data_IF_024629251636
#
_entry.id   IF_024629251636
#
_cell.length_a   1.000
_cell.length_b   1.000
_cell.length_c   1.000
_cell.angle_alpha   90.00
_cell.angle_beta   90.00
_cell.angle_gamma   90.00
#
_symmetry.space_group_name_H-M   'P 1'
#
loop_
_entity.id
_entity.type
_entity.pdbx_description
1 polymer ?
#
# COMPACT_ATOMS: atom_id res chain seq x y z
N UNK A 1 -26.71 10.12 2.33
CA UNK A 1 -25.39 8.62 3.64
C UNK A 1 -25.96 7.68 2.89
N UNK A 2 -27.08 6.99 2.50
CA UNK A 2 -27.48 5.66 2.01
C UNK A 2 -27.09 5.78 0.11
N UNK A 3 -26.80 6.13 -0.08
CA UNK A 3 -26.02 6.47 -1.46
C UNK A 3 -24.78 6.27 -1.60
N UNK A 4 -23.97 6.36 -0.59
CA UNK A 4 -22.50 6.49 -0.24
C UNK A 4 -22.14 4.66 -0.04
N UNK A 5 -23.20 4.28 1.54
CA UNK A 5 -22.93 2.93 1.24
C UNK A 5 -23.22 1.76 0.21
N UNK A 6 -24.32 2.70 -0.32
CA UNK A 6 -24.34 1.77 -1.66
C UNK A 6 -23.40 1.93 -3.06
N UNK A 7 -22.92 2.57 -2.76
CA UNK A 7 -21.53 3.21 -4.25
C UNK A 7 -20.88 1.85 -3.02
N UNK A 8 -20.30 1.89 -1.94
CA UNK A 8 -19.30 1.34 -1.47
C UNK A 8 -19.00 -0.50 -1.44
N UNK A 9 -20.33 -0.82 -1.45
CA UNK A 9 -21.07 -2.11 -1.77
C UNK A 9 -20.65 -2.55 -3.16
N UNK A 10 -20.70 -2.36 -3.86
CA UNK A 10 -21.13 -1.64 -5.50
C UNK A 10 -19.58 -1.95 -5.80
N UNK A 11 -18.85 -1.49 -5.09
CA UNK A 11 -17.61 -1.27 -5.34
C UNK A 11 -16.60 -2.52 -4.83
N UNK A 12 -16.83 -2.77 -3.32
CA UNK A 12 -16.65 -4.09 -2.43
C UNK A 12 -16.76 -5.02 -3.80
N UNK A 13 -18.02 -5.55 -4.37
CA UNK A 13 -18.67 -6.86 -4.86
C UNK A 13 -17.81 -6.51 -6.56
N UNK A 14 -18.15 -5.25 -7.06
CA UNK A 14 -17.02 -5.55 -8.03
C UNK A 14 -15.56 -5.65 -8.22
N UNK A 15 -15.40 -5.18 -7.01
CA UNK A 15 -13.80 -5.71 -6.92
C UNK A 15 -13.17 -7.28 -6.61
N UNK A 16 -14.21 -8.38 -5.66
CA UNK A 16 -14.25 -9.17 -5.91
C UNK A 16 -14.43 -9.84 -7.41
N UNK A 17 -15.47 -9.65 -7.98
CA UNK A 17 -15.71 -10.24 -8.93
C UNK A 17 -14.51 -9.74 -10.34
N UNK A 18 -14.19 -8.75 -10.02
CA UNK A 18 -12.42 -8.52 -11.08
C UNK A 18 -11.66 -9.45 -10.35
N UNK A 19 -11.70 -9.63 -8.82
CA UNK A 19 -10.34 -10.61 -8.62
C UNK A 19 -10.96 -12.16 -9.24
N UNK A 20 -12.32 -12.81 -9.24
CA UNK A 20 -12.60 -13.87 -9.49
C UNK A 20 -12.21 -14.35 -11.21
N UNK A 21 -12.15 -12.60 -12.06
CA UNK A 21 -12.05 -12.56 -13.31
C UNK A 21 -10.12 -12.88 -13.36
N UNK A 22 -9.70 -12.19 -12.53
CA UNK A 22 -8.33 -12.01 -13.19
C UNK A 22 -7.53 -13.65 -12.53
N UNK A 23 -8.54 -14.93 -11.67
CA UNK A 23 -8.21 -15.86 -11.76
C UNK A 23 -8.55 -16.53 -12.55
N UNK A 24 -9.16 -16.46 -13.80
CA UNK A 24 -8.81 -17.13 -14.87
C UNK A 24 -7.81 -16.99 -16.01
N UNK A 25 -7.24 -18.35 -15.79
CA UNK A 25 -6.36 -18.31 -16.98
C UNK A 25 -6.09 -17.49 -18.33
N UNK A 26 -7.12 -17.90 -19.05
CA UNK A 26 -7.54 -17.04 -20.39
C UNK A 26 -7.21 -15.49 -20.46
N UNK A 27 -8.63 -15.13 -19.41
CA UNK A 27 -8.47 -13.80 -19.00
C UNK A 27 -6.83 -12.74 -18.38
N UNK A 28 -6.67 -13.33 -17.70
CA UNK A 28 -5.16 -13.26 -17.12
C UNK A 28 -4.27 -12.87 -18.71
N UNK A 29 -4.01 -13.95 -19.61
CA UNK A 29 -3.48 -14.08 -20.47
C UNK A 29 -4.07 -13.08 -21.81
N UNK A 30 -5.08 -12.83 -21.93
CA UNK A 30 -5.78 -11.84 -22.84
C UNK A 30 -5.41 -10.53 -22.39
N UNK A 31 -5.57 -10.30 -20.87
CA UNK A 31 -5.24 -9.13 -20.31
C UNK A 31 -3.43 -8.61 -20.84
N UNK A 32 -3.05 -9.85 -20.41
CA UNK A 32 -1.84 -9.51 -20.48
C UNK A 32 -1.03 -8.93 -21.64
N UNK A 33 -1.88 -9.98 -22.94
CA UNK A 33 -1.37 -9.52 -24.54
C UNK A 33 -1.78 -7.89 -24.69
N UNK A 34 -3.39 -7.33 -24.40
CA UNK A 34 -3.51 -6.45 -23.98
C UNK A 34 -2.82 -5.35 -23.45
N UNK A 35 -2.11 -5.37 -22.81
CA UNK A 35 -1.74 -4.54 -21.63
C UNK A 35 -0.19 -4.52 -22.62
N UNK A 36 0.66 -5.80 -22.94
CA UNK A 36 1.88 -5.49 -23.62
C UNK A 36 1.39 -4.99 -25.04
N UNK A 37 0.59 -5.20 -25.63
CA UNK A 37 0.56 -4.68 -26.99
C UNK A 37 0.01 -3.03 -27.30
N UNK A 38 -0.98 -2.60 -26.31
CA UNK A 38 -1.10 -1.59 -25.99
C UNK A 38 -0.40 -0.76 -25.91
N UNK A 39 0.62 -1.25 -24.51
CA UNK A 39 1.56 -0.19 -24.24
C UNK A 39 2.55 -0.04 -25.34
N UNK A 40 2.88 -0.78 -26.16
CA UNK A 40 3.91 -0.62 -27.37
C UNK A 40 2.86 -0.07 -28.67
N UNK A 41 1.93 -0.38 -28.52
CA UNK A 41 1.14 1.00 -29.27
C UNK A 41 0.83 2.18 -28.75
N UNK A 42 0.72 2.65 -27.50
CA UNK A 42 0.88 3.93 -27.35
C UNK A 42 1.77 4.68 -27.06
N UNK A 43 3.06 3.73 -26.36
CA UNK A 43 4.64 4.56 -26.35
C UNK A 43 4.72 4.99 -27.77
N UNK A 44 4.29 4.17 -29.18
CA UNK A 44 4.71 4.53 -30.51
C UNK A 44 3.99 5.97 -30.80
N UNK A 45 3.09 6.35 -30.11
CA UNK A 45 2.23 7.56 -30.09
C UNK A 45 3.34 9.06 -29.62
N UNK A 46 4.80 8.92 -28.86
CA UNK A 46 5.64 9.80 -28.45
C UNK A 46 5.91 10.53 -29.43
N UNK A 47 5.95 11.85 -29.10
CA UNK A 47 6.08 12.94 -30.46
C UNK A 47 7.23 13.83 -29.68
N UNK A 48 8.09 14.42 -30.05
CA UNK A 48 9.17 15.20 -29.77
C UNK A 48 8.79 16.60 -31.11
N UNK A 49 8.79 17.65 -30.80
CA UNK A 49 8.65 18.34 -31.93
C UNK A 49 8.02 18.07 -33.00
N UNK A 50 6.33 17.39 -32.97
CA UNK A 50 5.92 16.19 -34.02
C UNK A 50 6.79 15.25 -34.88
N UNK A 51 8.17 15.02 -34.59
CA UNK A 51 8.91 13.80 -35.11
C UNK A 51 8.69 13.14 -33.48
N UNK A 52 8.66 11.51 -34.51
CA UNK A 52 8.27 9.92 -33.50
C UNK A 52 9.74 9.80 -33.08
N UNK A 53 9.26 9.26 -31.98
CA UNK A 53 10.28 8.95 -30.85
C UNK A 53 10.80 7.21 -30.69
N UNK A 54 11.50 7.00 -30.56
CA UNK A 54 12.20 5.52 -30.15
C UNK A 54 11.63 4.78 -28.83
N UNK A 55 10.90 5.51 -28.10
CA UNK A 55 10.67 5.11 -26.64
C UNK A 55 10.14 3.83 -26.25
N UNK A 56 9.37 3.36 -27.60
CA UNK A 56 8.82 1.81 -27.48
C UNK A 56 9.94 0.65 -27.53
N UNK A 57 10.56 1.02 -28.01
CA UNK A 57 11.98 0.11 -28.02
C UNK A 57 12.37 0.11 -27.01
N UNK A 58 12.48 0.78 -25.86
CA UNK A 58 13.15 0.67 -24.23
C UNK A 58 12.46 -0.37 -23.86
N UNK A 59 11.08 -0.09 -23.97
CA UNK A 59 10.04 -1.39 -23.49
C UNK A 59 10.39 -2.24 -23.74
N UNK A 60 10.41 -2.42 -25.48
CA UNK A 60 10.64 -3.61 -26.09
C UNK A 60 11.51 -4.58 -25.06
N UNK A 61 12.87 -4.01 -25.10
CA UNK A 61 14.06 -4.46 -24.68
C UNK A 61 14.35 -5.09 -23.76
N UNK A 62 13.46 -4.50 -22.63
CA UNK A 62 13.12 -4.40 -21.45
C UNK A 62 12.77 -5.87 -20.71
N UNK A 63 11.30 -6.56 -22.17
CA UNK A 63 10.40 -7.71 -21.84
C UNK A 63 11.41 -8.75 -22.71
N UNK A 64 10.68 -10.23 -21.89
CA UNK A 64 11.39 -11.45 -22.50
C UNK A 64 10.36 -11.98 -23.36
N UNK A 65 10.93 -13.49 -23.88
CA UNK A 65 10.00 -14.20 -24.52
C UNK A 65 8.81 -13.53 -25.54
N UNK A 66 7.45 -14.13 -25.38
CA UNK A 66 6.84 -14.15 -26.31
C UNK A 66 6.00 -12.33 -26.33
N UNK A 67 6.00 -11.90 -24.50
CA UNK A 67 5.54 -10.62 -24.47
C UNK A 67 6.17 -9.54 -25.11
N UNK A 68 7.66 -9.78 -25.35
CA UNK A 68 8.58 -8.91 -26.35
C UNK A 68 7.86 -8.74 -27.69
N UNK A 69 7.65 -9.69 -28.07
CA UNK A 69 6.52 -10.28 -29.57
C UNK A 69 5.66 -9.70 -29.70
N UNK A 70 4.85 -9.86 -28.34
CA UNK A 70 3.53 -8.48 -28.55
C UNK A 70 3.54 -7.29 -28.93
N UNK A 71 4.62 -6.96 -27.95
CA UNK A 71 4.61 -5.54 -27.78
C UNK A 71 5.62 -4.90 -28.76
N UNK A 72 6.04 -5.59 -29.67
CA UNK A 72 6.98 -5.16 -30.92
C UNK A 72 5.59 -5.17 -31.60
N UNK A 73 4.98 -6.02 -32.31
CA UNK A 73 3.62 -5.42 -32.79
C UNK A 73 2.77 -4.84 -32.61
N UNK A 74 2.43 -4.61 -31.25
CA UNK A 74 1.92 -3.65 -30.55
C UNK A 74 2.40 -1.83 -31.43
N UNK A 75 3.56 -2.02 -30.81
CA UNK A 75 4.62 -0.84 -31.24
C UNK A 75 4.60 -0.56 -33.16
N UNK A 76 4.84 -1.74 -33.60
CA UNK A 76 4.70 -1.45 -34.77
C UNK A 76 3.55 -0.59 -35.78
N UNK A 77 2.43 -1.28 -35.16
CA UNK A 77 0.82 -1.14 -35.82
C UNK A 77 0.74 0.21 -35.26
N UNK A 78 1.17 0.61 -33.79
CA UNK A 78 0.99 2.43 -33.49
C UNK A 78 2.00 3.38 -34.32
N UNK A 79 3.39 2.57 -34.35
CA UNK A 79 3.84 3.97 -35.62
C UNK A 79 3.38 3.81 -36.80
N UNK A 80 2.90 2.72 -37.94
CA UNK A 80 1.68 3.06 -38.81
C UNK A 80 0.49 3.95 -38.53
N UNK A 81 0.02 3.55 -37.49
CA UNK A 81 -1.40 4.44 -37.35
C UNK A 81 -0.99 5.70 -37.06
N UNK A 82 0.13 5.92 -36.44
CA UNK A 82 -0.10 7.69 -36.16
C UNK A 82 0.93 8.24 -36.44
N UNK A 83 1.73 7.88 -37.49
CA UNK A 83 2.61 9.00 -38.24
C UNK A 83 2.70 7.46 -39.33
N UNK A 84 2.58 6.80 -40.29
CA UNK A 84 1.93 6.64 -41.31
C UNK A 84 3.67 6.74 -41.76
N UNK A 85 3.66 7.31 -43.08
CA UNK A 85 5.21 7.19 -43.83
C UNK A 85 6.33 7.53 -42.83
N UNK A 86 5.56 8.49 -42.18
CA UNK A 86 6.97 9.11 -41.41
C UNK A 86 7.59 7.92 -39.85
N UNK A 87 6.03 7.11 -39.71
CA UNK A 87 6.64 5.85 -39.11
C UNK A 87 7.58 4.88 -39.38
N UNK A 88 7.58 4.90 -40.07
CA UNK A 88 8.63 3.69 -41.15
C UNK A 88 9.55 3.55 -40.16
N UNK A 89 10.95 4.45 -40.27
CA UNK A 89 11.73 4.40 -39.32
C UNK A 89 11.28 3.69 -37.89
N UNK A 90 10.17 3.92 -37.14
CA UNK A 90 9.63 2.96 -35.76
C UNK A 90 9.09 2.03 -35.96
N UNK A 91 8.90 1.29 -37.28
CA UNK A 91 8.91 -0.21 -37.56
C UNK A 91 9.97 -0.56 -37.71
N UNK A 92 10.89 -0.23 -37.98
CA UNK A 92 12.45 -1.06 -37.99
C UNK A 92 12.85 -0.71 -36.35
N UNK A 93 12.97 -0.22 -35.56
CA UNK A 93 12.66 0.13 -34.70
C UNK A 93 12.26 -0.68 -33.96
N UNK A 94 10.62 -0.83 -33.90
CA UNK A 94 10.24 -2.11 -33.16
C UNK A 94 10.33 -3.81 -33.42
N UNK A 95 10.85 -3.94 -34.95
CA UNK A 95 10.99 -5.07 -35.14
C UNK A 95 12.81 -5.34 -34.79
N UNK A 96 13.59 -4.35 -35.24
CA UNK A 96 15.17 -4.76 -34.30
C UNK A 96 14.95 -4.91 -32.89
N UNK A 97 14.31 -4.18 -32.14
CA UNK A 97 14.19 -4.36 -30.81
C UNK A 97 13.80 -5.64 -30.61
N UNK A 98 12.71 -6.11 -30.76
CA UNK A 98 11.53 -7.38 -30.87
C UNK A 98 12.67 -8.59 -31.25
N UNK A 99 13.05 -8.58 -32.30
CA UNK A 99 13.70 -9.75 -33.04
C UNK A 99 15.13 -9.70 -31.88
N UNK A 100 16.10 -8.34 -31.28
CA UNK A 100 16.61 -8.47 -30.17
C UNK A 100 16.53 -9.38 -28.71
N UNK A 101 15.27 -8.62 -28.61
CA UNK A 101 14.99 -9.09 -27.03
C UNK A 101 14.31 -10.50 -27.13
N UNK A 102 14.37 -10.83 -28.27
CA UNK A 102 13.94 -12.91 -28.77
C UNK A 102 15.10 -13.38 -28.43
N UNK A 103 16.33 -12.66 -29.16
CA UNK A 103 17.27 -13.62 -29.36
C UNK A 103 18.29 -13.48 -27.33
N UNK A 104 18.37 -12.30 -27.12
CA UNK A 104 19.23 -11.63 -25.84
C UNK A 104 18.38 -12.32 -24.41
N UNK A 105 17.21 -13.03 -24.57
CA UNK A 105 16.49 -13.11 -23.56
C UNK A 105 16.98 -14.60 -22.75
N UNK A 106 18.48 -15.07 -23.26
CA UNK A 106 19.12 -16.22 -22.66
C UNK A 106 19.82 -15.48 -22.16
N UNK A 107 20.81 -14.32 -22.72
CA UNK A 107 22.10 -14.03 -22.73
C UNK A 107 23.18 -13.10 -22.21
N UNK A 108 21.90 -11.82 -21.26
CA UNK A 108 22.46 -11.12 -20.56
C UNK A 108 22.82 -11.26 -19.36
N UNK A 109 23.66 -11.22 -18.45
CA UNK A 109 23.91 -11.32 -17.10
C UNK A 109 23.51 -10.11 -16.44
N UNK A 110 22.58 -10.03 -15.45
CA UNK A 110 22.45 -9.26 -14.75
C UNK A 110 23.28 -8.28 -13.99
N UNK A 111 24.53 -8.66 -14.00
CA UNK A 111 25.38 -7.79 -13.62
C UNK A 111 25.98 -6.27 -14.54
N UNK A 112 24.83 -6.30 -15.54
CA UNK A 112 25.82 -5.17 -16.52
C UNK A 112 24.39 -4.20 -17.10
N UNK A 113 24.03 -3.67 -16.39
CA UNK A 113 23.06 -2.83 -16.44
C UNK A 113 23.17 -1.76 -17.85
N UNK A 114 24.26 -1.39 -18.06
CA UNK A 114 24.44 -0.39 -19.30
C UNK A 114 24.77 -1.09 -20.75
N UNK A 115 24.46 -2.31 -20.45
CA UNK A 115 24.44 -3.02 -22.46
C UNK A 115 23.15 -2.95 -22.89
N UNK A 116 21.69 -2.84 -22.19
CA UNK A 116 20.65 -2.57 -22.93
C UNK A 116 20.08 -1.05 -23.11
N UNK A 117 20.64 -0.17 -22.90
CA UNK A 117 21.16 1.30 -22.91
C UNK A 117 21.21 1.30 -24.45
N UNK A 118 23.02 0.54 -24.04
CA UNK A 118 23.87 0.54 -25.21
C UNK A 118 23.42 0.14 -27.02
N UNK A 119 23.10 -0.73 -26.60
CA UNK A 119 22.24 -1.63 -27.80
C UNK A 119 20.48 -0.97 -28.20
N UNK A 120 19.69 0.24 -27.54
CA UNK A 120 19.25 0.43 -27.80
C UNK A 120 19.59 2.08 -28.32
N UNK A 121 20.42 2.72 -28.30
CA UNK A 121 20.84 4.13 -28.54
C UNK A 121 21.89 3.51 -30.15
N UNK A 122 22.51 1.96 -30.20
CA UNK A 122 23.47 1.60 -31.55
C UNK A 122 22.47 1.45 -32.49
N UNK A 123 21.17 0.76 -31.66
CA UNK A 123 20.17 0.45 -33.23
C UNK A 123 19.43 1.77 -33.69
N UNK A 124 19.25 3.03 -32.78
CA UNK A 124 18.41 3.91 -33.06
C UNK A 124 19.63 5.19 -34.22
N UNK A 125 20.92 4.50 -34.00
CA UNK A 125 21.97 5.37 -34.18
C UNK A 125 22.10 4.86 -36.05
N UNK A 126 22.08 3.63 -35.96
CA UNK A 126 22.64 2.96 -37.08
C UNK A 126 21.40 3.06 -37.72
N UNK A 127 20.20 2.81 -37.65
CA UNK A 127 18.69 2.94 -38.31
C UNK A 127 18.93 4.47 -38.59
N UNK A 128 18.94 5.38 -38.04
CA UNK A 128 19.21 7.07 -38.11
C UNK A 128 19.97 7.03 -39.89
N UNK A 129 21.39 6.47 -39.39
CA UNK A 129 22.52 6.73 -40.24
C UNK A 129 21.80 6.29 -41.81
N UNK A 130 21.32 4.97 -41.74
CA UNK A 130 20.77 4.35 -43.02
C UNK A 130 19.49 5.18 -43.44
N UNK A 131 18.53 5.80 -42.30
CA UNK A 131 17.72 6.12 -43.45
C UNK A 131 17.75 7.71 -43.53
N UNK A 132 18.96 8.11 -43.34
CA UNK A 132 19.66 9.18 -43.55
C UNK A 132 20.46 9.05 -44.99
N UNK A 133 20.97 8.69 -45.42
CA UNK A 133 22.23 8.42 -46.27
C UNK A 133 21.38 7.17 -47.52
N UNK A 134 20.54 6.09 -46.90
CA UNK A 134 20.01 5.55 -48.26
C UNK A 134 18.39 6.12 -49.06
N UNK A 135 17.83 6.80 -47.75
CA UNK A 135 16.10 7.27 -47.86
C UNK A 135 16.34 9.00 -48.24
N UNK A 136 17.46 9.76 -47.91
CA UNK A 136 17.85 10.96 -47.71
C UNK A 136 16.78 11.79 -47.09
N UNK A 137 16.60 11.49 -45.97
CA UNK A 137 15.89 12.08 -45.02
C UNK A 137 16.39 12.87 -44.54
N UNK A 138 14.77 14.28 -44.72
CA UNK A 138 15.49 15.55 -43.88
C UNK A 138 15.22 15.38 -42.09
N UNK A 139 15.28 14.96 -41.82
CA UNK A 139 15.21 15.49 -40.25
C UNK A 139 16.68 16.13 -39.67
N UNK A 140 16.30 17.30 -38.82
CA UNK A 140 17.30 17.89 -38.62
C UNK A 140 18.15 17.25 -37.57
N UNK A 141 19.80 17.19 -37.63
CA UNK A 141 20.76 16.53 -37.50
C UNK A 141 20.83 16.52 -35.51
N UNK A 142 20.04 17.84 -34.95
CA UNK A 142 19.51 17.41 -32.95
C UNK A 142 18.71 16.65 -32.77
N UNK A 143 17.88 16.03 -34.32
CA UNK A 143 16.36 15.38 -33.33
C UNK A 143 17.00 13.89 -33.54
N UNK A 144 18.31 13.76 -34.69
CA UNK A 144 18.69 12.64 -34.25
C UNK A 144 19.51 12.17 -33.40
N UNK A 145 20.19 12.83 -32.50
CA UNK A 145 20.56 13.12 -32.01
C UNK A 145 20.10 12.71 -30.22
N UNK A 146 18.95 13.78 -30.08
CA UNK A 146 18.11 13.40 -29.32
C UNK A 146 17.23 12.00 -28.88
N UNK A 147 17.28 11.21 -30.21
CA UNK A 147 16.35 10.20 -30.37
C UNK A 147 17.13 9.25 -29.51
N UNK A 148 18.41 8.98 -30.06
CA UNK A 148 19.50 8.59 -29.71
C UNK A 148 19.46 8.52 -27.89
N UNK A 149 19.79 9.73 -27.73
CA UNK A 149 19.68 9.85 -26.01
C UNK A 149 18.28 9.40 -25.52
N UNK A 150 17.28 9.32 -25.88
CA UNK A 150 15.90 8.88 -25.56
C UNK A 150 16.03 7.45 -25.62
N UNK A 151 16.35 6.71 -26.75
CA UNK A 151 16.21 5.21 -26.31
C UNK A 151 17.39 4.95 -25.58
N UNK A 152 18.27 5.42 -25.76
CA UNK A 152 19.41 5.24 -24.55
C UNK A 152 18.72 5.10 -22.89
N UNK A 153 18.07 6.02 -22.68
CA UNK A 153 17.32 6.24 -21.48
C UNK A 153 16.03 5.72 -21.17
N UNK A 154 15.64 5.33 -22.15
CA UNK A 154 14.51 4.76 -22.03
C UNK A 154 14.67 3.27 -21.94
N UNK A 155 16.17 2.56 -22.88
CA UNK A 155 16.70 1.32 -22.48
C UNK A 155 17.39 1.24 -20.78
N UNK A 156 17.17 2.64 -19.80
CA UNK A 156 17.90 2.51 -19.01
C UNK A 156 16.39 2.23 -17.87
N UNK A 157 15.55 3.43 -18.00
CA UNK A 157 14.52 3.26 -17.11
C UNK A 157 13.68 2.03 -17.23
N UNK A 158 13.31 1.54 -18.13
CA UNK A 158 12.14 0.36 -17.97
C UNK A 158 12.58 -0.51 -17.55
N UNK A 159 14.13 -1.40 -18.09
CA UNK A 159 14.47 -2.50 -16.98
C UNK A 159 14.44 -1.95 -15.51
N UNK A 160 15.13 -0.96 -14.97
CA UNK A 160 14.92 -0.45 -13.60
C UNK A 160 13.31 -0.34 -13.21
N UNK A 161 12.26 0.37 -14.20
CA UNK A 161 11.12 0.17 -13.52
C UNK A 161 10.05 -1.10 -13.19
N UNK A 162 10.94 -1.81 -13.67
CA UNK A 162 10.56 -3.53 -14.18
C UNK A 162 11.04 -4.47 -12.88
N UNK A 163 12.32 -3.61 -12.77
CA UNK A 163 13.01 -4.64 -11.80
C UNK A 163 13.30 -4.16 -10.45
N UNK A 164 12.58 -2.51 -10.08
CA UNK A 164 12.88 -1.85 -8.87
C UNK A 164 11.96 -0.86 -8.75
N UNK A 165 11.20 -0.97 -8.78
CA UNK A 165 10.10 0.16 -8.51
C UNK A 165 10.46 1.05 -7.69
N UNK A 166 11.04 2.13 -7.81
CA UNK A 166 11.48 3.64 -6.85
C UNK A 166 10.25 4.70 -7.48
N UNK A 167 10.58 5.49 -6.44
CA UNK A 167 9.45 7.18 -6.58
C UNK A 167 10.39 7.70 -8.06
N UNK A 168 11.12 7.60 -7.95
CA UNK A 168 11.74 8.71 -9.10
C UNK A 168 11.61 7.93 -10.31
N UNK A 169 11.93 6.39 -10.56
CA UNK A 169 11.06 5.85 -11.89
C UNK A 169 9.84 5.70 -12.08
N UNK A 170 8.83 5.81 -11.08
CA UNK A 170 7.37 5.81 -11.42
C UNK A 170 7.13 7.50 -12.07
N UNK A 171 7.86 8.31 -11.22
CA UNK A 171 7.40 9.47 -12.19
C UNK A 171 7.94 10.07 -13.27
N UNK A 172 9.52 9.74 -13.34
CA UNK A 172 10.03 9.36 -15.13
C UNK A 172 8.93 8.69 -16.62
N UNK A 173 8.28 7.52 -15.45
CA UNK A 173 7.80 6.48 -16.29
C UNK A 173 6.40 6.77 -16.62
N UNK A 174 6.09 8.03 -15.23
CA UNK A 174 4.20 8.92 -15.51
C UNK A 174 4.35 10.00 -16.58
N UNK A 175 5.83 10.59 -16.35
CA UNK A 175 5.97 11.75 -17.45
C UNK A 175 6.33 11.07 -19.12
N UNK A 176 6.38 9.95 -19.58
CA UNK A 176 6.98 9.07 -20.26
C UNK A 176 5.34 8.55 -21.00
N UNK A 177 4.80 8.28 -20.14
CA UNK A 177 3.11 7.99 -20.61
C UNK A 177 2.34 9.20 -20.56
N UNK A 178 2.81 10.56 -20.08
CA UNK A 178 1.89 11.61 -20.44
C UNK A 178 2.30 11.72 -21.57
N UNK A 179 3.52 11.86 -22.19
CA UNK A 179 4.35 12.26 -23.61
C UNK A 179 3.82 11.69 -24.75
N UNK A 180 3.40 9.84 -24.38
CA UNK A 180 2.73 9.53 -25.22
C UNK A 180 1.39 9.60 -25.74
N UNK A 181 1.03 9.30 -24.44
CA UNK A 181 -0.48 10.08 -24.90
C UNK A 181 -0.98 11.21 -25.19
N UNK A 182 0.03 12.17 -25.27
CA UNK A 182 -0.90 13.55 -26.05
C UNK A 182 -0.79 13.54 -27.85
N UNK A 183 -0.51 12.84 -27.93
CA UNK A 183 -0.60 12.47 -29.51
C UNK A 183 -2.30 11.88 -29.60
N UNK A 184 -2.19 10.96 -28.48
CA UNK A 184 -3.32 9.89 -28.42
C UNK A 184 -4.65 10.88 -28.19
N UNK A 185 -5.44 11.30 -29.24
CA UNK A 185 -6.99 12.42 -29.09
C UNK A 185 -8.16 11.60 -29.52
N UNK A 186 -8.73 10.56 -29.03
CA UNK A 186 -9.93 9.85 -29.36
C UNK A 186 -10.94 10.74 -30.01
N UNK A 187 -10.95 12.02 -29.49
CA UNK A 187 -12.10 13.14 -29.58
C UNK A 187 -11.27 14.18 -29.36
N UNK A 188 -11.85 15.63 -30.60
CA UNK A 188 -10.92 16.74 -30.36
C UNK A 188 -11.07 17.74 -28.73
N UNK A 189 -11.81 17.42 -28.05
CA UNK A 189 -12.24 17.96 -26.75
C UNK A 189 -11.22 17.11 -25.49
N UNK A 190 -10.75 15.78 -25.65
CA UNK A 190 -10.87 14.71 -24.75
C UNK A 190 -9.41 14.14 -25.02
N UNK A 191 -8.17 14.51 -25.56
CA UNK A 191 -6.95 14.05 -25.27
C UNK A 191 -6.68 13.39 -24.02
N UNK A 192 -6.12 12.33 -24.54
CA UNK A 192 -5.40 10.80 -23.61
C UNK A 192 -4.08 11.91 -22.67
N UNK A 193 -3.31 12.46 -23.07
CA UNK A 193 -2.41 13.20 -21.98
C UNK A 193 -3.15 14.01 -21.43
N UNK A 194 -3.77 15.00 -21.62
CA UNK A 194 -4.62 15.97 -20.92
C UNK A 194 -5.17 15.41 -19.28
N UNK A 195 -5.99 14.14 -19.96
CA UNK A 195 -6.38 13.21 -18.81
C UNK A 195 -5.44 12.67 -17.82
N UNK A 196 -4.39 12.31 -18.59
CA UNK A 196 -3.29 11.39 -17.94
C UNK A 196 -2.55 12.33 -17.04
N UNK A 197 -2.35 13.66 -17.50
CA UNK A 197 -1.79 14.52 -17.09
C UNK A 197 -2.45 15.37 -15.56
N UNK A 198 -3.40 15.45 -16.21
CA UNK A 198 -4.48 15.66 -14.66
C UNK A 198 -4.55 14.47 -13.46
N UNK A 199 -4.99 13.37 -13.80
CA UNK A 199 -4.42 12.37 -13.29
C UNK A 199 -3.08 12.03 -12.02
N UNK A 200 -2.02 13.00 -12.79
CA UNK A 200 -0.71 12.47 -11.87
C UNK A 200 -1.04 13.76 -11.31
N UNK A 201 -1.09 15.03 -11.43
CA UNK A 201 -1.61 16.47 -10.33
C UNK A 201 -2.12 16.22 -9.63
N UNK A 202 -3.32 15.08 -9.56
CA UNK A 202 -4.06 14.79 -8.85
C UNK A 202 -3.34 13.44 -7.68
N UNK A 203 -3.12 12.57 -8.26
CA UNK A 203 -3.25 11.41 -7.82
C UNK A 203 -1.31 11.01 -7.29
N UNK A 204 -0.73 11.68 -8.03
CA UNK A 204 0.76 11.52 -8.08
C UNK A 204 1.55 12.64 -7.10
N UNK A 205 2.98 12.76 -6.85
CA UNK A 205 3.58 13.37 -6.44
C UNK A 205 3.88 14.90 -7.07
N UNK A 206 4.46 15.17 -6.65
CA UNK A 206 4.78 17.68 -7.41
C UNK A 206 5.58 16.48 -8.31
N UNK A 207 6.64 16.19 -8.19
CA UNK A 207 7.75 15.80 -9.23
C UNK A 207 6.87 15.42 -10.94
N UNK A 208 6.28 14.05 -10.22
CA UNK A 208 5.57 13.53 -11.29
C UNK A 208 4.77 14.38 -12.26
N UNK A 209 3.50 15.38 -11.46
CA UNK A 209 3.33 16.12 -12.13
C UNK A 209 3.36 17.29 -13.03
N UNK A 210 5.26 17.70 -12.63
CA UNK A 210 5.58 18.35 -12.98
C UNK A 210 6.40 17.87 -14.19
N UNK A 211 7.21 16.25 -14.51
CA UNK A 211 7.09 15.91 -15.29
C UNK A 211 6.01 15.49 -16.13
N UNK A 212 4.78 15.30 -15.97
CA UNK A 212 3.72 15.27 -16.85
C UNK A 212 3.42 16.47 -17.70
N UNK A 213 3.60 17.34 -17.20
CA UNK A 213 3.56 19.10 -17.92
C UNK A 213 4.43 18.93 -18.80
N UNK A 214 5.93 19.16 -18.57
CA UNK A 214 6.84 18.56 -19.48
C UNK A 214 6.45 17.49 -20.54
N UNK A 215 6.05 16.32 -20.08
CA UNK A 215 5.58 15.45 -21.70
C UNK A 215 4.56 16.22 -22.59
N UNK A 216 3.80 16.88 -22.00
CA UNK A 216 2.76 18.06 -22.48
C UNK A 216 3.65 18.88 -23.63
N UNK A 217 4.15 19.54 -23.03
CA UNK A 217 4.93 20.76 -23.59
C UNK A 217 5.99 20.08 -24.56
N UNK A 218 6.70 19.03 -24.31
CA UNK A 218 7.35 18.55 -25.30
C UNK A 218 6.93 18.20 -26.15
N UNK A 219 5.45 17.58 -25.83
CA UNK A 219 5.23 17.08 -27.65
C UNK A 219 4.29 18.01 -28.45
N UNK A 220 4.18 19.13 -27.99
CA UNK A 220 4.20 21.00 -28.93
C UNK A 220 2.36 20.53 -29.03
N UNK A 221 1.99 19.59 -28.04
CA UNK A 221 0.10 19.69 -28.44
C UNK A 221 -0.82 21.07 -28.55
N UNK A 222 0.07 21.72 -27.21
CA UNK A 222 -0.77 23.00 -26.68
C UNK A 222 0.17 24.43 -27.02
N UNK A 223 -0.57 25.37 -26.99
CA UNK A 223 -0.10 26.30 -27.28
C UNK A 223 0.00 27.43 -25.63
N UNK A 224 -0.44 26.67 -24.58
CA UNK A 224 -0.38 26.46 -22.82
C UNK A 224 0.92 25.65 -22.25
N UNK A 225 1.33 26.89 -21.51
CA UNK A 225 2.49 26.24 -21.28
C UNK A 225 2.41 24.99 -19.79
N UNK A 226 1.62 23.66 -20.24
CA UNK A 226 1.56 23.11 -19.13
C UNK A 226 2.24 22.43 -18.33
N UNK A 227 3.72 22.45 -18.13
CA UNK A 227 4.69 22.69 -16.78
C UNK A 227 3.94 24.01 -15.48
N UNK A 228 3.48 24.97 -16.35
CA UNK A 228 3.15 25.65 -15.52
C UNK A 228 1.53 25.34 -14.59
N UNK A 229 0.96 25.14 -15.79
CA UNK A 229 -0.23 24.16 -15.20
C UNK A 229 -0.20 23.56 -13.92
N UNK A 230 0.72 22.61 -14.26
CA UNK A 230 0.53 21.21 -13.24
C UNK A 230 1.59 21.66 -11.62
N UNK A 231 2.30 22.33 -12.21
CA UNK A 231 3.12 22.83 -11.23
C UNK A 231 2.01 23.87 -10.01
N UNK A 232 1.44 24.50 -10.71
CA UNK A 232 0.57 25.34 -10.28
C UNK A 232 -0.80 24.92 -9.41
N UNK A 233 -1.33 23.64 -10.13
CA UNK A 233 -2.19 22.89 -9.71
C UNK A 233 -1.66 21.71 -8.60
N UNK A 234 -0.57 21.09 -8.86
CA UNK A 234 0.29 21.06 -7.70
C UNK A 234 0.44 21.42 -6.37
N UNK A 235 0.55 23.16 -6.60
CA UNK A 235 0.75 23.72 -5.36
C UNK A 235 -0.52 24.55 -4.89
N UNK A 236 -1.97 23.87 -5.69
CA UNK A 236 -3.20 23.94 -4.88
C UNK A 236 -3.68 22.80 -4.00
N UNK A 237 -3.02 21.85 -5.14
CA UNK A 237 -3.48 20.85 -4.05
C UNK A 237 -2.74 20.76 -2.53
N UNK A 238 -1.90 21.69 -1.98
CA UNK A 238 -1.07 21.38 -0.69
C UNK A 238 -2.17 22.43 -0.13
N UNK A 239 -2.92 22.80 -0.48
CA UNK A 239 -4.24 23.39 0.05
C UNK A 239 -5.12 22.97 0.95
N UNK A 240 -5.36 22.49 1.98
CA UNK A 240 -6.14 21.59 3.08
C UNK A 240 -7.61 22.16 1.91
N UNK A 241 -8.54 21.50 1.13
CA UNK A 241 -10.03 21.51 1.24
C UNK A 241 -10.52 20.76 1.86
N UNK A 242 -11.67 20.76 2.23
CA UNK A 242 -12.63 20.00 3.28
C UNK A 242 -13.32 18.83 2.02
N UNK A 243 -13.23 19.34 0.78
CA UNK A 243 -14.27 18.43 0.01
C UNK A 243 -13.26 18.29 -1.42
N UNK A 244 -12.94 16.11 -0.95
CA UNK A 244 -12.26 16.00 -2.49
C UNK A 244 -12.30 15.88 -3.56
N UNK A 245 -13.61 16.81 -4.07
CA UNK A 245 -14.15 16.54 -5.26
C UNK A 245 -13.36 18.04 -5.76
N UNK A 246 -13.06 19.05 -5.07
CA UNK A 246 -12.09 20.26 -5.58
C UNK A 246 -11.36 20.12 -5.52
N UNK A 247 -10.55 18.89 -5.55
CA UNK A 247 -9.22 18.53 -5.44
C UNK A 247 -9.33 18.08 -7.48
N UNK A 248 -10.19 17.56 -7.82
CA UNK A 248 -10.40 17.36 -9.45
C UNK A 248 -10.48 18.81 -10.25
N UNK A 249 -11.11 19.48 -9.75
CA UNK A 249 -10.93 21.18 -10.49
C UNK A 249 -9.47 22.10 -10.75
N UNK A 250 -8.67 21.29 -9.37
CA UNK A 250 -7.28 21.92 -9.35
C UNK A 250 -6.60 22.01 -10.49
N UNK A 251 -5.93 20.84 -11.32
CA UNK A 251 -5.59 21.26 -12.64
C UNK A 251 -6.39 21.97 -13.61
N UNK A 252 -7.90 21.78 -13.78
CA UNK A 252 -9.10 23.12 -14.61
C UNK A 252 -8.57 24.69 -14.33
N UNK A 253 -8.66 24.64 -12.47
CA UNK A 253 -8.33 26.11 -11.94
C UNK A 253 -7.37 26.70 -12.38
N UNK A 254 -5.86 26.00 -12.21
CA UNK A 254 -4.70 26.04 -12.50
C UNK A 254 -4.65 26.27 -14.01
N UNK A 255 -5.24 25.88 -14.90
CA UNK A 255 -5.24 26.45 -16.62
C UNK A 255 -6.29 27.66 -16.55
N UNK A 256 -7.20 27.79 -16.20
CA UNK A 256 -7.55 29.17 -16.03
C UNK A 256 -6.96 30.16 -15.85
N UNK A 257 -5.99 30.12 -14.94
CA UNK A 257 -5.05 30.98 -14.32
C UNK A 257 -3.71 31.66 -14.95
N UNK A 258 -3.21 30.27 -15.91
CA UNK A 258 -2.54 30.45 -16.46
C UNK A 258 -2.69 30.69 -17.61
N UNK A 259 -3.60 30.56 -18.63
CA UNK A 259 -4.13 30.97 -19.24
C UNK A 259 -4.59 32.83 -19.20
N UNK A 260 -5.18 33.00 -18.06
CA UNK A 260 -5.42 34.16 -18.19
C UNK A 260 -3.95 35.41 -18.19
N UNK A 261 -2.84 34.65 -16.84
CA UNK A 261 -1.69 35.38 -17.17
C UNK A 261 -0.90 35.70 -18.33
N UNK A 262 -1.04 34.33 -19.55
CA UNK A 262 -0.35 34.17 -20.76
C UNK A 262 -1.13 35.24 -21.58
N UNK A 263 -2.30 35.46 -21.42
CA UNK A 263 -2.75 36.00 -22.88
C UNK A 263 -3.62 34.60 -23.36
N UNK A 264 -3.31 33.88 -23.59
CA UNK A 264 -4.03 32.82 -23.93
C UNK A 264 -5.36 32.19 -24.18
N UNK A 265 -6.06 32.23 -25.23
CA UNK A 265 -7.43 31.76 -24.66
C UNK A 265 -7.77 30.54 -25.40
N UNK A 266 -7.17 29.29 -24.83
CA UNK A 266 -7.86 27.94 -25.59
C UNK A 266 -8.20 27.22 -24.59
N UNK A 267 -9.49 26.81 -24.53
CA UNK A 267 -9.99 25.97 -23.97
C UNK A 267 -9.92 24.44 -24.09
N UNK A 268 -9.39 23.78 -24.71
CA UNK A 268 -9.28 22.31 -25.35
C UNK A 268 -8.71 21.62 -24.30
N UNK A 269 -7.34 22.00 -23.47
CA UNK A 269 -7.36 20.94 -22.13
C UNK A 269 -8.26 20.85 -21.37
N UNK A 270 -9.33 21.53 -20.98
CA UNK A 270 -9.87 21.89 -19.91
C UNK A 270 -10.62 20.67 -19.46
N UNK A 271 -11.52 20.09 -20.08
CA UNK A 271 -12.18 18.90 -19.85
C UNK A 271 -11.70 17.83 -20.00
N UNK A 272 -10.36 17.53 -20.00
CA UNK A 272 -9.50 16.58 -20.39
C UNK A 272 -8.77 16.62 -18.62
N UNK A 273 -8.50 17.92 -18.59
CA UNK A 273 -7.43 17.99 -17.18
C UNK A 273 -8.81 18.04 -15.83
N UNK A 274 -9.64 18.60 -16.30
CA UNK A 274 -10.75 17.97 -15.39
C UNK A 274 -10.81 16.80 -14.86
N UNK A 275 -11.90 15.85 -16.18
CA UNK A 275 -11.76 14.42 -16.09
C UNK A 275 -10.78 13.87 -15.44
N UNK A 276 -9.47 13.88 -15.76
CA UNK A 276 -8.18 13.53 -15.58
C UNK A 276 -7.81 13.45 -13.96
N UNK A 277 -8.27 14.18 -13.37
CA UNK A 277 -8.24 15.32 -11.97
C UNK A 277 -9.43 14.13 -11.01
N UNK A 278 -10.28 13.76 -12.07
CA UNK A 278 -11.08 12.79 -11.53
C UNK A 278 -10.71 11.46 -11.09
N UNK A 279 -9.71 11.14 -11.81
CA UNK A 279 -9.40 9.97 -12.09
C UNK A 279 -8.34 9.97 -11.40
N UNK A 280 -7.19 11.02 -11.20
CA UNK A 280 -6.57 11.06 -10.17
C UNK A 280 -7.10 11.25 -9.12
N UNK A 281 -8.37 10.93 -8.35
CA UNK A 281 -8.54 10.49 -6.90
C UNK A 281 -9.07 8.93 -6.55
N UNK A 282 -8.92 8.42 -7.53
CA UNK A 282 -9.75 6.85 -7.91
C UNK A 282 -7.58 5.94 -7.81
N UNK A 283 -6.90 6.95 -8.05
CA UNK A 283 -5.41 5.91 -8.40
C UNK A 283 -5.02 5.68 -6.66
N UNK A 284 -4.78 4.81 -6.41
CA UNK A 284 -4.07 4.82 -5.19
C UNK A 284 -3.13 5.44 -5.02
N UNK A 285 -3.09 6.23 -3.38
CA UNK A 285 -2.13 7.41 -2.75
C UNK A 285 -1.08 6.85 -2.76
N UNK A 286 0.02 7.69 -3.65
CA UNK A 286 1.09 6.97 -4.03
C UNK A 286 2.06 7.32 -2.26
N UNK A 287 3.08 7.01 -2.07
CA UNK A 287 4.00 7.15 -0.67
C UNK A 287 4.48 8.52 0.33
N UNK A 288 4.70 9.16 -1.00
CA UNK A 288 4.63 10.67 -0.40
C UNK A 288 3.30 11.55 -0.37
N UNK A 289 2.00 10.97 -0.78
CA UNK A 289 0.87 11.34 -0.29
C UNK A 289 0.50 10.62 0.69
N UNK A 290 1.01 9.68 1.25
CA UNK A 290 0.78 9.40 2.57
C UNK A 290 2.05 9.96 3.53
N UNK A 291 2.90 10.81 3.22
CA UNK A 291 3.79 11.61 4.20
C UNK A 291 3.09 13.17 4.37
N UNK A 292 1.46 12.72 4.96
CA UNK A 292 0.65 13.56 5.59
C UNK A 292 1.37 13.77 6.76
N UNK A 293 2.34 15.15 7.30
CA UNK A 293 2.32 15.20 8.36
C UNK A 293 0.92 16.01 9.06
N UNK A 294 1.08 15.24 10.43
CA UNK A 294 -0.42 15.03 11.31
C UNK A 294 -0.98 13.66 11.19
N UNK A 295 -1.08 12.62 10.21
CA UNK A 295 -2.01 11.09 10.25
C UNK A 295 -1.10 10.43 10.76
N UNK A 296 -0.06 10.20 10.13
CA UNK A 296 0.95 9.42 11.37
C UNK A 296 1.50 9.63 12.61
N UNK A 297 1.63 11.38 12.86
CA UNK A 297 1.87 11.50 14.30
C UNK A 297 0.45 11.66 15.23
N UNK A 298 -0.97 11.94 14.42
CA UNK A 298 -2.02 10.90 15.59
C UNK A 298 -1.82 9.79 15.87
N UNK A 299 -1.49 9.25 14.78
CA UNK A 299 -2.05 7.48 15.21
C UNK A 299 -0.63 6.93 16.32
N UNK A 300 0.73 7.57 15.90
CA UNK A 300 1.55 7.28 17.18
C UNK A 300 0.94 7.95 18.77
N UNK A 301 0.70 9.17 18.74
CA UNK A 301 0.18 9.79 19.89
C UNK A 301 -1.05 8.68 20.41
N UNK A 302 -1.98 8.24 19.26
CA UNK A 302 -2.76 7.30 20.07
C UNK A 302 -2.04 5.78 20.72
N UNK A 303 -1.44 5.31 20.15
CA UNK A 303 -0.76 4.50 20.33
C UNK A 303 -0.30 4.49 21.92
N UNK A 304 0.78 5.77 21.94
CA UNK A 304 1.66 5.93 22.84
C UNK A 304 0.26 5.86 24.22
N UNK A 305 -0.76 6.54 23.85
CA UNK A 305 -1.12 6.52 24.94
C UNK A 305 -2.37 5.28 25.10
N UNK A 306 -2.45 4.18 24.28
CA UNK A 306 -3.08 3.09 24.55
C UNK A 306 -1.70 2.49 25.42
N UNK A 307 -0.57 2.18 25.00
CA UNK A 307 0.52 2.11 25.87
C UNK A 307 0.47 2.28 27.11
N UNK A 308 0.33 3.55 27.74
CA UNK A 308 0.11 3.81 28.56
C UNK A 308 -0.82 3.67 29.53
N UNK A 309 -1.78 3.96 28.99
CA UNK A 309 -3.06 3.39 29.95
C UNK A 309 -2.94 2.33 29.80
N UNK A 310 -2.39 0.87 29.25
CA UNK A 310 -2.08 -0.57 29.99
C UNK A 310 -0.98 -0.31 30.90
N UNK A 311 -0.09 0.39 30.68
CA UNK A 311 0.83 0.41 31.81
C UNK A 311 -0.05 0.90 33.30
N UNK A 312 -0.77 2.18 33.24
CA UNK A 312 -1.54 2.30 34.80
C UNK A 312 -2.21 1.18 34.91
N UNK A 313 -2.98 0.19 33.94
CA UNK A 313 -3.80 -0.68 34.40
C UNK A 313 -2.96 -2.26 34.77
N UNK A 314 -1.63 -1.94 34.41
CA UNK A 314 -1.11 -3.06 35.23
C UNK A 314 -0.67 -3.00 36.62
N UNK A 315 -0.28 -1.30 37.01
CA UNK A 315 0.36 -1.13 38.31
C UNK A 315 -0.82 -1.29 38.93
N UNK A 316 -2.28 -0.52 38.79
CA UNK A 316 -3.40 -0.89 39.61
C UNK A 316 -3.48 -2.14 39.98
N UNK A 317 -3.22 -3.51 39.15
CA UNK A 317 -3.07 -4.81 39.41
C UNK A 317 -1.98 -5.08 40.21
N UNK A 318 -0.74 -4.15 40.24
CA UNK A 318 0.10 -4.59 41.19
C UNK A 318 0.16 -3.98 42.61
N UNK A 319 -0.76 -3.01 42.67
CA UNK A 319 -1.12 -2.37 44.39
C UNK A 319 -2.08 -3.04 44.88
N UNK A 320 -3.10 -3.29 44.30
CA UNK A 320 -4.35 -3.86 45.08
C UNK A 320 -4.16 -5.37 45.64
N UNK A 321 -3.84 -5.60 46.80
CA UNK A 321 -3.78 -6.86 47.28
C UNK A 321 -4.66 -7.87 47.25
N UNK A 322 -5.14 -8.69 47.16
CA UNK A 322 -6.33 -9.79 46.99
C UNK A 322 -6.54 -9.41 48.26
N UNK A 323 -8.07 -9.76 49.34
CA UNK A 323 -8.51 -9.70 49.82
C UNK A 323 -8.20 -11.07 50.93
N UNK A 324 -7.59 -11.01 51.80
CA UNK A 324 -7.04 -12.29 52.65
C UNK A 324 -8.13 -13.50 52.88
N UNK A 325 -7.79 -14.73 53.03
CA UNK A 325 -9.23 -15.86 53.34
C UNK A 325 -9.38 -15.65 54.48
N UNK A 326 -10.87 -14.79 55.34
CA UNK A 326 -11.15 -14.93 56.13
C UNK A 326 -11.54 -16.30 56.78
N UNK A 327 -10.39 -17.07 57.67
CA UNK A 327 -10.71 -18.21 58.15
C UNK A 327 -11.60 -18.31 59.61
N UNK A 328 -11.92 -16.56 60.36
CA UNK A 328 -12.55 -16.74 61.44
C UNK A 328 -13.82 -16.38 61.16
N UNK A 329 -14.38 -15.82 59.80
CA UNK A 329 -15.94 -16.05 59.04
C UNK A 329 -16.03 -17.48 58.78
N UNK A 330 -15.15 -18.51 58.46
CA UNK A 330 -15.44 -19.84 58.35
C UNK A 330 -15.69 -20.42 59.82
N UNK A 331 -14.92 -20.10 60.74
CA UNK A 331 -15.13 -21.02 61.89
C UNK A 331 -16.76 -20.25 62.82
N UNK A 332 -17.03 -18.62 62.27
CA UNK A 332 -18.08 -18.52 62.90
C UNK A 332 -19.39 -18.90 62.25
N UNK A 333 -19.21 -19.40 61.05
CA UNK A 333 -20.57 -20.30 60.27
C UNK A 333 -20.56 -21.77 61.26
N UNK A 334 -19.44 -22.42 61.05
CA UNK A 334 -19.27 -23.88 61.67
C UNK A 334 -19.77 -23.76 63.12
N UNK A 335 -19.64 -22.63 64.20
CA UNK A 335 -20.62 -22.49 64.84
C UNK A 335 -21.57 -22.03 65.10
N UNK A 336 -22.21 -21.28 64.25
CA UNK A 336 -23.58 -21.25 63.88
C UNK A 336 -24.18 -22.34 63.72
N UNK A 337 -23.77 -22.98 62.70
CA UNK A 337 -24.37 -24.45 62.52
C UNK A 337 -24.32 -25.23 63.34
N UNK A 338 -23.02 -25.91 64.00
CA UNK A 338 -23.26 -26.49 65.14
C UNK A 338 -23.94 -26.45 66.55
N UNK A 339 -23.32 -25.16 66.75
CA UNK A 339 -24.17 -24.76 67.66
C UNK A 339 -25.48 -23.93 68.31
N UNK A 340 -25.79 -23.21 67.01
CA UNK A 340 -26.87 -22.70 66.85
C UNK A 340 -28.47 -23.15 67.09
N UNK A 341 -28.32 -24.66 67.24
CA UNK A 341 -29.68 -25.59 66.61
C UNK A 341 -28.94 -26.71 68.69
N UNK A 342 -28.24 -26.43 69.35
CA UNK A 342 -27.25 -27.15 70.68
C UNK A 342 -28.22 -26.53 71.61
N UNK A 343 -28.76 -27.55 72.48
CA UNK A 343 -30.12 -27.25 74.01
C UNK A 343 -29.20 -26.17 74.99
N UNK A 344 -27.78 -26.15 74.67
CA UNK A 344 -26.55 -25.94 75.62
C UNK A 344 -25.83 -24.28 74.97
N UNK A 345 -26.46 -23.87 74.07
CA UNK A 345 -25.99 -22.74 73.13
C UNK A 345 -25.52 -21.78 73.94
N UNK A 346 -26.47 -21.13 75.09
CA UNK A 346 -25.97 -20.14 75.93
C UNK A 346 -24.74 -20.00 77.31
N UNK A 347 -24.97 -21.40 77.69
CA UNK A 347 -24.07 -21.90 78.34
C UNK A 347 -22.76 -22.55 78.62
N UNK A 348 -22.13 -22.91 77.10
CA UNK A 348 -21.67 -23.80 77.01
C UNK A 348 -19.86 -23.38 76.65
N UNK A 349 -19.40 -24.08 77.78
CA UNK A 349 -17.91 -23.11 77.89
C UNK A 349 -17.30 -23.83 76.70
N UNK A 350 -17.37 -25.01 76.10
CA UNK A 350 -16.83 -25.73 75.13
C UNK A 350 -16.99 -24.40 73.90
N UNK A 351 -18.23 -23.78 73.90
CA UNK A 351 -18.24 -22.81 72.59
C UNK A 351 -17.47 -21.87 72.23
N UNK A 352 -16.44 -21.41 73.84
CA UNK A 352 -15.99 -20.13 73.41
C UNK A 352 -14.23 -21.05 73.31
N UNK A 353 -14.08 -22.19 73.53
CA UNK A 353 -13.00 -22.65 73.16
C UNK A 353 -12.80 -23.39 71.45
N UNK A 354 -14.06 -23.01 71.07
CA UNK A 354 -13.56 -23.43 69.32
C UNK A 354 -12.85 -22.27 69.00
N UNK A 355 -11.79 -22.72 68.40
CA UNK A 355 -10.35 -22.09 67.60
C UNK A 355 -10.54 -22.53 66.09
N UNK A 356 -9.27 -21.43 65.37
CA UNK A 356 -9.06 -21.65 63.83
C UNK A 356 -8.49 -22.72 63.88
N UNK A 357 -7.31 -23.32 64.81
CA UNK A 357 -6.66 -24.65 64.75
C UNK A 357 -7.69 -25.65 64.63
N UNK A 358 -9.32 -25.86 65.17
CA UNK A 358 -10.04 -26.94 65.03
C UNK A 358 -10.05 -27.12 63.99
N UNK A 359 -10.06 -26.39 62.58
CA UNK A 359 -10.38 -26.41 61.57
C UNK A 359 -9.30 -27.04 60.57
N UNK A 360 -8.20 -27.11 61.42
CA UNK A 360 -6.63 -27.90 60.76
C UNK A 360 -7.36 -29.35 61.02
N UNK A 361 -7.43 -29.07 62.10
CA UNK A 361 -7.16 -30.90 63.14
C UNK A 361 -8.92 -30.80 63.96
N UNK A 362 -10.15 -31.27 63.16
CA UNK A 362 -11.26 -31.72 63.47
C UNK A 362 -11.63 -32.41 64.46
N UNK A 363 -11.19 -33.31 64.75
CA UNK A 363 -10.55 -34.65 65.77
C UNK A 363 -10.08 -34.25 67.20
N UNK A 364 -9.72 -32.64 67.37
CA UNK A 364 -9.23 -32.60 68.91
C UNK A 364 -9.77 -31.88 69.47
N UNK A 365 -11.61 -31.76 69.19
CA UNK A 365 -12.63 -30.71 69.60
C UNK A 365 -13.11 -31.78 69.85
N UNK A 366 -12.91 -31.47 71.74
CA UNK A 366 -13.75 -31.94 72.92
C UNK A 366 -14.86 -31.65 72.75
N UNK A 367 -16.47 -32.00 72.40
CA UNK A 367 -17.38 -31.78 72.32
C UNK A 367 -18.08 -33.31 73.23
N UNK A 368 -19.28 -32.99 74.38
CA UNK A 368 -20.04 -33.64 74.44
C UNK A 368 -20.97 -34.52 73.27
N UNK A 369 -21.24 -33.69 72.27
CA UNK A 369 -22.06 -33.93 71.12
C UNK A 369 -21.17 -33.99 69.84
N UNK A 370 -19.73 -34.83 69.79
CA UNK A 370 -19.25 -34.71 68.84
C UNK A 370 -19.63 -34.90 67.74
N UNK A 371 -20.98 -36.36 67.28
CA UNK A 371 -21.11 -36.38 66.51
C UNK A 371 -22.13 -35.38 65.22
N UNK A 372 -21.92 -34.02 66.08
CA UNK A 372 -22.61 -32.89 65.60
C UNK A 372 -21.74 -31.91 65.09
N UNK A 373 -20.72 -31.58 65.80
CA UNK A 373 -19.43 -30.94 65.59
C UNK A 373 -18.61 -31.36 64.81
N UNK A 374 -18.09 -32.40 64.84
CA UNK A 374 -16.97 -33.44 64.03
C UNK A 374 -17.75 -32.67 62.21
N UNK A 375 -18.88 -33.26 62.09
CA UNK A 375 -19.02 -32.97 60.12
C UNK A 375 -19.06 -31.53 59.75
N UNK A 376 -19.28 -30.87 60.88
CA UNK A 376 -19.23 -29.48 60.55
C UNK A 376 -18.26 -28.91 60.34
N UNK A 377 -17.16 -29.26 61.30
CA UNK A 377 -15.46 -28.65 61.33
C UNK A 377 -15.06 -29.12 60.15
N UNK A 378 -15.23 -30.80 59.52
CA UNK A 378 -14.92 -31.37 58.47
C UNK A 378 -15.51 -30.09 57.16
N UNK A 379 -16.82 -29.69 57.11
CA UNK A 379 -17.04 -28.96 56.11
C UNK A 379 -16.52 -27.69 56.06
N UNK A 380 -16.19 -27.18 57.47
CA UNK A 380 -15.50 -25.80 57.56
C UNK A 380 -14.14 -25.93 56.52
N UNK A 381 -13.66 -26.88 57.10
CA UNK A 381 -12.39 -27.77 56.23
C UNK A 381 -12.38 -27.13 55.13
N UNK A 382 -13.28 -28.27 54.42
CA UNK A 382 -13.46 -28.24 53.19
C UNK A 382 -13.57 -26.62 52.33
N UNK A 383 -15.01 -26.23 52.81
CA UNK A 383 -14.84 -24.79 52.14
C UNK A 383 -13.56 -23.87 52.78
N UNK A 384 -12.76 -23.95 53.89
CA UNK A 384 -10.97 -23.42 53.91
C UNK A 384 -10.07 -23.85 52.85
N UNK A 385 -10.71 -24.77 52.70
CA UNK A 385 -9.60 -25.88 51.42
C UNK A 385 -9.91 -25.09 49.80
N UNK A 386 -11.12 -24.95 49.49
CA UNK A 386 -11.83 -24.26 48.47
C UNK A 386 -11.72 -22.88 48.59
N UNK A 387 -11.66 -22.21 49.26
CA UNK A 387 -11.38 -20.89 49.61
C UNK A 387 -10.01 -20.59 48.99
N UNK A 388 -9.03 -21.47 50.09
CA UNK A 388 -7.93 -21.17 49.60
C UNK A 388 -7.06 -21.33 48.11
N UNK A 389 -8.19 -22.40 48.04
CA UNK A 389 -7.19 -22.75 45.83
C UNK A 389 -7.64 -21.70 45.29
N UNK A 390 -9.35 -21.02 45.57
CA UNK A 390 -9.33 -19.84 45.05
C UNK A 390 -9.24 -18.79 45.09
N UNK A 391 -8.51 -18.42 45.85
CA UNK A 391 -7.60 -17.24 46.14
C UNK A 391 -6.48 -17.36 45.60
N UNK A 392 -5.62 -18.40 45.24
CA UNK A 392 -4.53 -19.33 44.87
C UNK A 392 -4.46 -18.70 43.47
N UNK A 393 -5.59 -19.56 42.68
CA UNK A 393 -5.99 -19.61 41.49
C UNK A 393 -6.16 -17.99 41.45
N UNK A 394 -7.13 -16.88 41.56
CA UNK A 394 -7.29 -15.39 41.01
C UNK A 394 -5.80 -14.62 41.19
N UNK A 395 -4.80 -15.41 42.54
CA UNK A 395 -3.38 -15.20 42.16
C UNK A 395 -2.60 -15.07 40.89
N UNK A 396 -2.77 -16.28 40.69
CA UNK A 396 -2.50 -16.68 38.88
C UNK A 396 -2.70 -15.52 38.27
N UNK A 397 -4.05 -16.03 38.06
CA UNK A 397 -5.11 -15.57 36.67
C UNK A 397 -4.49 -13.60 37.25
N UNK A 398 -4.64 -13.19 38.01
CA UNK A 398 -3.95 -11.74 37.85
C UNK A 398 -2.43 -11.64 37.55
N UNK A 399 -1.57 -12.37 38.06
CA UNK A 399 -0.22 -12.55 37.32
C UNK A 399 -0.15 -12.72 35.99
N UNK A 400 -0.99 -13.85 35.19
CA UNK A 400 -1.02 -13.80 33.77
C UNK A 400 -1.88 -12.70 33.36
N UNK A 401 -2.45 -11.72 33.72
CA UNK A 401 -3.07 -10.44 33.34
C UNK A 401 -1.98 -9.23 33.41
N UNK A 402 -1.55 -9.20 34.21
CA UNK A 402 0.18 -8.54 34.14
C UNK A 402 1.13 -8.66 33.34
N UNK A 403 0.98 -9.87 32.64
CA UNK A 403 2.38 -9.83 32.08
C UNK A 403 1.38 -9.52 30.75
N UNK A 404 0.29 -9.95 30.22
CA UNK A 404 -0.58 -9.66 28.73
C UNK A 404 -0.57 -8.43 28.65
N UNK A 405 -0.89 -7.26 30.07
CA UNK A 405 -0.95 -5.76 30.36
C UNK A 405 0.24 -5.27 29.52
N UNK A 406 1.23 -5.87 29.44
CA UNK A 406 2.73 -5.88 29.88
C UNK A 406 3.18 -5.72 28.53
N UNK A 407 2.79 -6.90 27.92
CA UNK A 407 3.21 -7.58 26.79
C UNK A 407 2.41 -6.60 25.66
N UNK A 408 1.22 -6.65 25.79
CA UNK A 408 0.14 -5.58 25.02
C UNK A 408 1.08 -4.21 24.97
N UNK A 409 1.47 -3.33 26.06
CA UNK A 409 1.91 -2.03 26.34
C UNK A 409 3.06 -1.85 25.74
N UNK A 410 3.76 -2.87 25.74
CA UNK A 410 5.34 -2.90 25.11
C UNK A 410 5.01 -3.02 23.30
N UNK A 411 4.72 -4.08 23.27
CA UNK A 411 4.01 -3.76 21.51
C UNK A 411 3.59 -2.60 20.74
N UNK A 412 2.52 -1.76 21.71
CA UNK A 412 1.91 -0.82 20.95
C UNK A 412 3.03 0.08 21.13
N UNK A 413 3.78 0.18 22.04
CA UNK A 413 5.08 1.45 22.13
C UNK A 413 5.79 1.01 20.77
N UNK A 414 5.98 -0.35 20.53
CA UNK A 414 7.19 -0.83 19.45
C UNK A 414 6.77 -0.88 18.65
N UNK A 415 4.95 -0.92 18.36
CA UNK A 415 4.57 -0.08 17.10
C UNK A 415 4.42 0.99 16.57
N UNK A 416 4.55 2.10 17.68
CA UNK A 416 4.52 3.69 17.72
C UNK A 416 5.97 4.12 17.30
N UNK A 417 6.84 3.22 17.86
CA UNK A 417 8.40 3.70 17.13
C UNK A 417 8.14 2.88 15.50
N UNK A 418 7.67 2.22 15.42
CA UNK A 418 8.49 1.51 13.94
C UNK A 418 7.30 2.76 13.25
N UNK A 419 5.96 3.14 13.14
CA UNK A 419 5.38 3.82 12.52
C UNK A 419 5.72 4.57 11.70
N UNK A 420 6.77 5.79 12.32
CA UNK A 420 7.79 6.31 11.50
C UNK A 420 8.84 5.26 10.29
N UNK A 421 8.94 4.58 10.42
CA UNK A 421 10.07 3.66 9.75
C UNK A 421 9.27 2.68 8.84
N UNK A 422 8.19 2.16 9.14
CA UNK A 422 7.40 1.32 8.14
C UNK A 422 6.91 1.55 6.82
N UNK A 423 6.93 3.36 6.60
CA UNK A 423 7.36 3.73 5.23
C UNK A 423 8.52 3.26 4.33
N UNK A 424 9.39 2.51 4.96
CA UNK A 424 10.32 1.96 3.93
C UNK A 424 10.14 0.33 4.16
N UNK A 425 9.75 -0.13 2.98
CA UNK A 425 9.33 -1.36 2.99
C UNK A 425 10.74 -2.32 3.65
N UNK A 426 9.90 -3.33 4.81
CA UNK A 426 11.21 -4.05 5.24
C UNK A 426 11.30 -4.89 4.13
N UNK A 427 13.08 -4.73 3.94
CA UNK A 427 13.78 -6.10 3.35
C UNK A 427 13.41 -7.09 4.13
N UNK A 428 12.50 -8.00 3.33
CA UNK A 428 12.11 -9.28 3.41
C UNK A 428 13.71 -9.90 4.14
N UNK A 429 13.67 -9.98 5.80
CA UNK A 429 14.65 -10.32 6.44
C UNK A 429 14.65 -12.17 6.20
N UNK A 430 13.57 -12.68 5.55
CA UNK A 430 13.57 -14.07 5.32
C UNK A 430 13.09 -14.57 3.63
N UNK A 431 14.18 -14.97 3.37
CA UNK A 431 13.94 -15.93 1.78
C UNK A 431 13.89 -17.10 2.52
N UNK A 432 12.30 -17.34 1.63
CA UNK A 432 12.17 -18.63 1.69
C UNK A 432 12.86 -19.80 1.15
N UNK A 433 13.99 -20.67 1.61
CA UNK A 433 14.86 -21.32 0.87
C UNK A 433 13.93 -22.77 0.39
N UNK A 434 12.75 -23.16 0.98
CA UNK A 434 11.94 -24.14 0.26
C UNK A 434 10.48 -24.02 0.63
N UNK A 435 9.61 -24.66 -0.09
CA UNK A 435 8.22 -24.48 -0.13
C UNK A 435 7.79 -25.84 -0.10
N UNK A 436 7.73 -26.26 0.83
CA UNK A 436 7.73 -27.60 0.99
C UNK A 436 5.95 -28.03 1.06
N UNK A 437 5.45 -28.70 -0.15
CA UNK A 437 4.51 -28.91 -0.92
C UNK A 437 3.90 -30.27 0.07
N UNK A 438 2.77 -30.15 0.66
CA UNK A 438 2.12 -31.85 1.14
C UNK A 438 1.91 -32.47 -0.02
N UNK A 439 2.22 -32.98 -0.70
CA UNK A 439 0.87 -34.21 -1.40
C UNK A 439 0.17 -34.60 -0.52
N UNK A 440 -1.02 -34.24 -0.59
CA UNK A 440 -2.46 -35.24 -0.09
C UNK A 440 -2.42 -36.43 -1.00
N UNK A 441 -2.49 -37.66 -0.38
CA UNK A 441 -2.58 -38.52 -0.95
C UNK A 441 -3.97 -38.68 -1.75
#
# INVERSE_FOLDING_TARGET
MEMIASMETYLRRGRRTCQRLLLNPKIRTGGVVLLCGGSGFLLSAASLGNYPQPLAMGLILAMSGWHAAVMSLGAMLGYWVFWGIAGLQGLVWSASGGLLALLLARHIPEEQPLILPAIAAFLTALTGLLFQLVLRDTVPVPVYFLRILLAAGAGLLFPVALGRRTAVTDWLVGGVAVLALAQASPAPYLGLGYLAAGALAVGSAFPAAVLGGLGLDLAQVTNVPMTAVLCLAGVIRMVPFERKWMRCLAPGAACLVVMAICGIRDYTPLPGLILGGGLGILMPPSQETARRRGETGLAQVRLELGAEVLGVTQQLFLETAPPPVDASAVLQKVRQRACGSCSARNSCPQQSSLDISLLQNPLDAQCRKSGRLIPELRRGQELLKLLKADSARQSEYRAAMVQQYQFLGDFLRGLADDLPRRGQRPRAWFRAEAAARSRSK
#
